data_IF_384050540550
#
_entry.id   IF_384050540550
#
_cell.length_a   1.000
_cell.length_b   1.000
_cell.length_c   1.000
_cell.angle_alpha   90.00
_cell.angle_beta   90.00
_cell.angle_gamma   90.00
#
_symmetry.space_group_name_H-M   'P 1'
#
loop_
_entity.id
_entity.type
_entity.pdbx_description
1 polymer ?
#
# COMPACT_ATOMS: atom_id res chain seq x y z
N UNK A 1 5.53 4.61 -7.38
CA UNK A 1 4.73 2.96 -7.14
C UNK A 1 3.60 3.60 -6.23
N UNK A 2 2.42 2.88 -6.27
CA UNK A 2 1.04 3.21 -5.34
C UNK A 2 0.74 2.06 -4.19
N UNK A 3 1.78 1.37 -3.41
CA UNK A 3 1.60 0.09 -2.74
C UNK A 3 0.07 0.34 -2.11
N UNK A 4 -0.65 -0.63 -2.00
CA UNK A 4 -2.18 -0.43 -0.81
C UNK A 4 -1.67 -0.77 0.18
N UNK A 5 -2.51 -0.48 1.06
CA UNK A 5 -2.50 -0.38 2.89
C UNK A 5 -3.34 -1.39 2.99
N UNK A 6 -5.43 -0.85 3.05
CA UNK A 6 -6.03 -1.20 3.32
C UNK A 6 -6.55 -2.49 2.66
N UNK A 7 -6.46 -2.77 1.48
CA UNK A 7 -6.59 -3.92 0.50
C UNK A 7 -6.01 -5.04 1.05
N UNK A 8 -4.67 -4.96 1.65
CA UNK A 8 -3.83 -6.15 2.41
C UNK A 8 -4.05 -6.27 3.57
N UNK A 9 -4.98 -5.15 4.48
CA UNK A 9 -5.55 -5.11 6.12
C UNK A 9 -6.97 -6.18 5.46
N UNK A 10 -8.25 -5.78 4.54
CA UNK A 10 -8.76 -6.84 4.22
C UNK A 10 -8.91 -7.96 4.17
N UNK A 11 -7.41 -8.28 3.64
CA UNK A 11 -7.21 -9.97 3.28
C UNK A 11 -7.06 -10.49 4.37
N UNK A 12 -5.97 -10.18 5.26
CA UNK A 12 -5.93 -10.52 6.42
C UNK A 12 -7.09 -10.43 7.71
N UNK A 13 -8.18 -9.47 7.74
CA UNK A 13 -9.14 -9.18 8.66
C UNK A 13 -9.98 -10.57 8.19
N UNK A 14 -10.15 -10.52 7.13
CA UNK A 14 -10.91 -11.79 6.11
C UNK A 14 -10.92 -13.50 6.76
N UNK A 15 -9.63 -13.50 7.01
CA UNK A 15 -9.10 -14.46 8.23
C UNK A 15 -8.85 -14.67 9.50
N UNK A 16 -9.31 -13.95 9.98
CA UNK A 16 -9.74 -13.85 11.40
C UNK A 16 -8.20 -13.24 12.02
N UNK A 17 -7.06 -12.62 11.17
CA UNK A 17 -5.74 -12.08 11.24
C UNK A 17 -6.20 -10.53 11.67
N UNK A 18 -6.74 -10.04 13.03
CA UNK A 18 -7.31 -8.82 13.00
C UNK A 18 -5.93 -8.03 13.72
N UNK A 19 -5.37 -6.78 13.00
CA UNK A 19 -3.97 -5.97 13.72
C UNK A 19 -4.57 -5.27 15.03
N UNK A 20 -4.32 -5.41 16.19
CA UNK A 20 -4.38 -4.81 17.04
C UNK A 20 -3.99 -3.11 17.11
N UNK A 21 -3.36 -3.23 16.40
CA UNK A 21 -3.48 -1.48 16.14
C UNK A 21 -2.61 -1.27 14.88
N UNK A 22 -2.56 0.02 13.80
CA UNK A 22 -2.10 0.22 13.18
C UNK A 22 -0.61 0.43 12.83
N UNK A 23 -0.12 -0.02 14.09
CA UNK A 23 1.35 -0.34 13.80
C UNK A 23 1.82 -1.73 13.17
N UNK A 24 0.48 -2.51 13.86
CA UNK A 24 0.70 -4.29 13.46
C UNK A 24 -0.29 -4.47 12.10
N UNK A 25 -0.56 -3.56 11.35
CA UNK A 25 -1.23 -3.58 10.39
C UNK A 25 -0.52 -4.08 9.41
N UNK A 26 -0.69 -5.37 8.27
CA UNK A 26 0.26 -5.81 7.69
C UNK A 26 0.41 -4.85 6.03
N UNK A 27 -0.55 -4.10 5.74
CA UNK A 27 -0.65 -3.36 4.87
C UNK A 27 0.20 -1.78 5.19
N UNK A 28 -0.04 -1.21 6.27
CA UNK A 28 0.86 -0.60 6.67
C UNK A 28 2.45 -0.93 6.84
N UNK A 29 2.77 -2.19 7.51
CA UNK A 29 3.95 -2.76 7.37
C UNK A 29 4.74 -3.09 6.08
N UNK A 30 3.89 -3.53 5.24
CA UNK A 30 4.63 -3.57 3.68
C UNK A 30 4.63 -2.20 3.27
N UNK A 31 4.09 -1.01 3.38
CA UNK A 31 4.75 0.20 2.77
C UNK A 31 5.57 0.62 3.97
N UNK A 32 5.65 0.81 4.77
CA UNK A 32 7.26 1.07 5.73
C UNK A 32 8.48 -0.07 5.09
N UNK A 33 7.93 -1.24 4.95
CA UNK A 33 9.32 -2.01 4.32
C UNK A 33 9.71 -1.92 2.83
N UNK A 34 9.00 -1.61 1.91
CA UNK A 34 8.96 -0.52 0.49
C UNK A 34 9.94 0.61 1.14
N UNK A 35 9.55 1.61 1.58
CA UNK A 35 9.78 2.84 1.65
C UNK A 35 11.36 2.57 2.44
N UNK A 36 11.49 1.77 3.08
CA UNK A 36 12.97 1.36 3.56
C UNK A 36 13.88 1.08 3.09
N UNK A 37 13.48 -0.32 2.14
CA UNK A 37 14.36 -1.07 0.81
C UNK A 37 14.83 0.35 0.20
N UNK A 38 13.59 1.11 -0.81
CA UNK A 38 13.85 2.35 -1.44
C UNK A 38 14.82 2.91 -1.25
N UNK A 39 14.66 3.58 0.29
CA UNK A 39 15.57 4.39 0.81
C UNK A 39 16.93 3.77 0.61
N UNK A 40 17.06 3.33 1.36
CA UNK A 40 18.21 2.51 1.70
C UNK A 40 19.26 1.93 0.62
N UNK A 41 18.64 1.75 -0.91
CA UNK A 41 19.19 1.52 -1.64
C UNK A 41 19.51 2.69 -2.70
N UNK A 42 18.89 3.60 -2.03
CA UNK A 42 19.10 4.91 -3.04
C UNK A 42 18.01 5.28 -4.30
N UNK A 43 16.72 4.47 -4.19
CA UNK A 43 15.77 4.60 -5.23
C UNK A 43 14.90 5.70 -5.67
N UNK A 44 15.06 6.33 -6.48
CA UNK A 44 14.44 8.06 -6.80
C UNK A 44 13.00 7.78 -6.82
N UNK A 45 12.23 6.71 -7.56
CA UNK A 45 10.88 5.99 -7.19
C UNK A 45 10.22 6.76 -6.39
N UNK A 46 9.19 7.07 -6.11
CA UNK A 46 8.32 8.12 -5.16
C UNK A 46 7.74 6.82 -4.93
N UNK A 47 7.54 6.61 -3.49
CA UNK A 47 6.42 5.41 -2.61
C UNK A 47 5.46 6.19 -2.01
N UNK A 48 4.17 6.20 -2.75
CA UNK A 48 2.86 6.65 -3.07
C UNK A 48 2.20 5.95 -1.60
N UNK A 49 1.58 5.92 -0.51
CA UNK A 49 0.67 5.15 0.01
C UNK A 49 -0.67 5.05 -0.52
N UNK A 50 -1.75 4.26 -0.60
CA UNK A 50 -2.62 4.44 -1.27
C UNK A 50 -3.77 3.21 -0.52
N UNK A 51 -4.78 3.54 -0.64
CA UNK A 51 -5.66 2.21 -0.21
C UNK A 51 -6.42 1.92 1.11
N UNK A 52 -6.34 3.35 2.01
CA UNK A 52 -6.69 3.51 3.35
C UNK A 52 -8.15 3.07 3.86
N UNK A 53 -8.41 2.46 5.00
CA UNK A 53 -9.58 1.96 5.96
C UNK A 53 -9.77 3.17 7.02
N UNK A 54 -8.59 3.22 7.31
CA UNK A 54 -8.78 4.27 8.70
C UNK A 54 -7.48 5.25 9.05
N UNK A 55 -7.94 6.17 9.38
CA UNK A 55 -6.68 7.70 9.46
C UNK A 55 -5.53 6.81 10.65
N UNK A 56 -5.97 6.34 11.22
CA UNK A 56 -4.54 5.97 11.93
C UNK A 56 -3.97 5.07 11.18
N UNK A 57 -4.18 4.19 9.94
CA UNK A 57 -3.61 3.77 9.19
C UNK A 57 -2.46 4.62 8.60
N UNK A 58 -2.95 5.72 7.77
CA UNK A 58 -2.48 7.11 7.39
C UNK A 58 -1.38 7.40 8.28
N UNK A 59 -1.99 8.28 9.38
CA UNK A 59 -0.85 8.51 10.24
C UNK A 59 0.15 7.71 10.70
N UNK A 60 -0.01 6.45 10.61
CA UNK A 60 1.21 5.60 10.84
C UNK A 60 2.36 5.62 10.40
N UNK A 61 1.34 6.09 8.84
CA UNK A 61 2.89 6.06 7.45
C UNK A 61 3.07 7.86 7.37
N UNK A 62 2.86 8.70 8.33
CA UNK A 62 3.64 9.64 8.36
C UNK A 62 4.97 9.61 8.17
N UNK A 63 5.19 10.56 6.81
CA UNK A 63 6.42 10.85 6.88
C UNK A 63 7.36 9.84 5.75
N UNK A 64 6.09 8.86 4.86
CA UNK A 64 5.78 8.54 3.66
C UNK A 64 6.32 9.44 2.27
N UNK A 65 6.81 9.25 1.56
CA UNK A 65 7.02 10.38 0.37
C UNK A 65 5.86 11.13 -0.33
N UNK A 66 4.81 10.26 -0.43
CA UNK A 66 3.65 10.64 -0.64
C UNK A 66 2.28 9.94 -0.18
N UNK A 67 1.07 9.83 0.23
CA UNK A 67 -0.09 9.16 0.54
C UNK A 67 -1.34 9.95 -0.41
N UNK A 68 -2.07 9.09 -0.59
CA UNK A 68 -3.35 9.42 -1.67
C UNK A 68 -4.54 9.10 -0.79
N UNK A 69 -5.28 10.07 -0.27
CA UNK A 69 -6.17 9.78 0.67
C UNK A 69 -7.61 10.05 0.36
N UNK A 70 -8.51 9.27 0.79
CA UNK A 70 -10.16 9.47 -0.02
C UNK A 70 -10.29 10.69 0.91
N UNK A 71 -11.46 11.45 0.02
CA UNK A 71 -12.49 12.83 1.19
C UNK A 71 -12.64 12.19 2.14
N UNK A 72 -13.54 11.26 2.31
CA UNK A 72 -13.79 11.03 3.78
C UNK A 72 -12.44 11.04 4.75
N UNK A 73 -11.61 10.25 4.43
CA UNK A 73 -10.15 10.04 5.75
C UNK A 73 -9.56 11.49 5.64
N UNK A 74 -9.55 12.29 5.10
CA UNK A 74 -9.44 13.53 4.44
C UNK A 74 -10.06 14.65 5.79
N UNK A 75 -11.34 14.51 5.46
CA UNK A 75 -12.35 14.86 7.03
C UNK A 75 -12.14 14.34 8.25
N UNK A 76 -11.76 13.03 8.01
CA UNK A 76 -11.65 12.87 9.86
C UNK A 76 -9.92 13.16 10.22
N UNK A 77 -8.84 13.20 9.20
CA UNK A 77 -7.68 13.66 9.53
C UNK A 77 -7.56 15.27 10.03
N UNK A 78 -8.67 15.94 9.62
CA UNK A 78 -8.77 17.54 9.43
C UNK A 78 -9.23 17.87 11.00
N UNK A 79 -9.99 16.64 12.08
CA UNK A 79 -10.63 16.64 12.79
C UNK A 79 -9.35 16.40 13.87
N UNK A 80 -7.85 15.80 13.62
CA UNK A 80 -6.96 15.18 14.90
C UNK A 80 -5.87 16.34 14.85
N UNK A 81 -5.53 16.43 16.06
CA UNK A 81 -4.85 17.23 16.50
C UNK A 81 -3.50 16.61 17.17
N UNK A 82 -3.36 15.56 17.32
CA UNK A 82 -2.18 14.57 17.80
C UNK A 82 -0.74 14.63 17.23
N UNK A 83 0.40 14.46 17.59
CA UNK A 83 1.50 14.60 17.28
C UNK A 83 1.94 13.79 16.77
N UNK A 84 2.18 13.70 15.34
CA UNK A 84 3.15 12.76 14.40
C UNK A 84 4.01 11.97 14.91
N UNK A 85 4.05 10.79 15.06
CA UNK A 85 5.86 10.26 14.86
C UNK A 85 5.92 9.89 12.87
N UNK A 86 6.62 10.62 12.67
CA UNK A 86 7.40 10.22 11.12
C UNK A 86 7.96 9.10 11.43
N UNK A 87 8.33 8.07 9.98
CA UNK A 87 8.76 7.16 9.73
C UNK A 87 10.04 7.55 9.46
N UNK A 88 11.28 7.01 10.11
CA UNK A 88 12.60 7.22 10.48
C UNK A 88 13.19 7.66 8.95
N UNK A 89 14.18 8.75 9.05
CA UNK A 89 14.82 8.42 7.53
C UNK A 89 15.27 7.99 7.64
N UNK A 90 16.42 7.39 6.39
CA UNK A 90 17.46 5.86 5.96
C UNK A 90 18.19 6.62 5.56
N UNK A 91 19.27 6.55 5.42
CA UNK A 91 20.85 7.04 4.57
C UNK A 91 21.06 5.85 3.62
N UNK A 92 21.09 5.92 2.29
CA UNK A 92 21.21 5.05 1.25
C UNK A 92 22.88 4.37 2.02
N UNK A 93 23.26 3.28 1.70
CA UNK A 93 23.65 2.12 2.30
C UNK A 93 25.16 2.19 1.02
N UNK A 94 24.29 2.34 -0.13
CA UNK A 94 25.52 2.70 -1.39
C UNK A 94 25.31 1.59 -2.15
N UNK A 95 24.83 0.75 -1.65
CA UNK A 95 24.46 -1.06 -2.74
C UNK A 95 23.33 -0.62 -3.40
N UNK A 96 23.56 -1.35 -4.63
CA UNK A 96 21.87 -1.19 -5.65
C UNK A 96 21.12 -1.96 -5.13
N UNK A 97 19.87 -1.62 -5.41
CA UNK A 97 18.96 -2.77 -5.30
C UNK A 97 18.92 -3.98 -6.30
N UNK A 98 19.32 -5.03 -5.65
CA UNK A 98 19.33 -6.93 -6.43
C UNK A 98 17.77 -6.21 -7.71
N UNK A 99 18.15 -6.47 -8.95
CA UNK A 99 17.16 -6.99 -10.19
C UNK A 99 16.88 -8.46 -10.00
N UNK A 100 15.47 -8.09 -9.99
CA UNK A 100 14.75 -10.05 -10.65
C UNK A 100 14.26 -10.18 -12.21
N UNK A 101 14.90 -11.19 -11.89
CA UNK A 101 14.39 -11.91 -13.36
C UNK A 101 13.09 -11.76 -13.58
N UNK A 102 12.40 -12.33 -14.88
CA UNK A 102 11.30 -12.74 -14.86
C UNK A 102 10.54 -14.15 -13.93
N UNK A 103 11.37 -14.97 -14.16
CA UNK A 103 11.19 -16.07 -13.32
C UNK A 103 10.67 -16.09 -11.55
N UNK A 104 11.88 -15.11 -11.51
CA UNK A 104 11.91 -14.71 -9.70
C UNK A 104 10.65 -14.33 -9.60
N UNK A 105 10.54 -12.88 -10.60
CA UNK A 105 9.39 -12.45 -9.89
C UNK A 105 8.33 -12.80 -9.87
N UNK A 106 7.76 -13.70 -10.83
CA UNK A 106 6.84 -14.72 -10.70
C UNK A 106 6.82 -15.74 -10.21
N UNK A 107 7.77 -16.28 -9.27
CA UNK A 107 7.68 -16.77 -8.43
C UNK A 107 7.55 -16.65 -6.95
N UNK A 108 8.12 -15.23 -6.92
CA UNK A 108 8.12 -14.30 -5.43
C UNK A 108 6.60 -14.03 -5.57
N UNK A 109 5.81 -13.43 -6.31
CA UNK A 109 4.37 -13.40 -6.48
C UNK A 109 3.02 -14.50 -6.11
N UNK A 110 3.61 -15.67 -6.81
CA UNK A 110 3.14 -17.16 -6.86
C UNK A 110 3.61 -17.84 -4.86
N UNK A 111 4.29 -17.28 -4.57
CA UNK A 111 4.96 -17.83 -3.12
C UNK A 111 3.77 -16.97 -2.07
N UNK A 112 3.24 -15.57 -2.25
CA UNK A 112 3.08 -14.71 -1.95
C UNK A 112 1.09 -14.91 -2.01
N UNK A 113 0.64 -15.82 -1.01
CA UNK A 113 -0.40 -15.60 -1.69
C UNK A 113 -1.78 -14.26 -1.56
N UNK A 114 -1.49 -13.49 -0.37
CA UNK A 114 -2.27 -12.29 -0.03
C UNK A 114 -1.80 -11.11 -1.88
N UNK A 115 -0.80 -11.41 -2.00
CA UNK A 115 -0.41 -10.28 -3.55
C UNK A 115 -1.32 -11.03 -4.34
N UNK A 116 -0.72 -12.26 -4.62
CA UNK A 116 -1.71 -12.78 -5.89
C UNK A 116 -3.14 -12.83 -6.13
N UNK A 117 -3.38 -12.98 -5.30
CA UNK A 117 -5.28 -13.04 -5.10
C UNK A 117 -5.42 -11.50 -5.23
N UNK A 118 -5.16 -10.65 -4.48
CA UNK A 118 -5.25 -9.33 -4.40
C UNK A 118 -5.07 -8.60 -6.07
N UNK A 119 -3.86 -9.17 -6.52
CA UNK A 119 -3.70 -8.36 -7.48
C UNK A 119 -4.86 -8.76 -8.69
N UNK A 120 -4.88 -10.30 -9.03
CA UNK A 120 -5.72 -10.61 -9.88
C UNK A 120 -7.18 -10.34 -9.41
N UNK A 121 -7.80 -10.15 -8.13
CA UNK A 121 -9.24 -9.50 -8.00
C UNK A 121 -9.11 -8.06 -8.10
N UNK A 122 -8.01 -6.88 -8.14
CA UNK A 122 -7.45 -5.72 -8.66
C UNK A 122 -7.57 -5.50 -9.78
N UNK A 123 -7.70 -6.01 -10.57
CA UNK A 123 -7.50 -5.97 -12.18
C UNK A 123 -9.01 -6.77 -12.43
N UNK A 124 -9.62 -7.85 -12.35
CA UNK A 124 -10.54 -8.25 -12.35
C UNK A 124 -11.81 -6.79 -12.14
N UNK A 125 -11.98 -6.78 -10.95
CA UNK A 125 -12.88 -5.20 -10.63
C UNK A 125 -12.68 -3.92 -11.44
N UNK A 126 -11.48 -3.51 -11.27
CA UNK A 126 -10.99 -2.78 -12.76
C UNK A 126 -12.11 -2.78 -14.37
N UNK A 127 -11.57 -3.87 -14.65
CA UNK A 127 -12.23 -4.65 -15.97
C UNK A 127 -13.85 -4.50 -16.05
N UNK A 128 -14.28 -5.08 -14.92
CA UNK A 128 -15.79 -4.58 -14.68
C UNK A 128 -16.31 -3.24 -14.46
N UNK A 129 -15.44 -2.71 -13.98
CA UNK A 129 -16.11 -1.14 -13.68
C UNK A 129 -15.56 -0.58 -15.56
N UNK A 130 -14.70 -1.03 -16.04
CA UNK A 130 -14.27 -0.57 -17.40
C UNK A 130 -15.76 -1.32 -18.12
N UNK A 131 -16.57 -2.49 -18.32
CA UNK A 131 -17.50 -2.87 -18.58
C UNK A 131 -18.54 -2.29 -18.05
N UNK A 132 -18.60 -1.33 -17.72
CA UNK A 132 -19.76 -0.80 -16.65
C UNK A 132 -20.57 0.51 -17.57
N UNK A 133 -18.97 0.95 -17.84
CA UNK A 133 -18.85 2.31 -18.15
C UNK A 133 -19.05 2.38 -19.52
N UNK A 134 -18.32 1.28 -20.29
CA UNK A 134 -18.46 1.01 -21.81
C UNK A 134 -20.15 1.14 -21.80
N UNK A 135 -21.21 0.20 -21.36
CA UNK A 135 -22.46 -0.22 -21.47
C UNK A 135 -23.38 1.73 -21.03
N UNK A 136 -23.32 2.04 -20.02
CA UNK A 136 -23.59 3.52 -19.83
C UNK A 136 -22.96 4.65 -20.34
N UNK A 137 -22.07 4.48 -21.79
CA UNK A 137 -21.93 5.20 -22.90
C UNK A 137 -22.63 4.75 -24.04
N UNK A 138 -23.01 3.67 -24.26
CA UNK A 138 -23.71 2.99 -25.65
C UNK A 138 -25.47 3.43 -25.18
N UNK A 139 -25.96 2.96 -24.20
CA UNK A 139 -27.23 3.41 -23.90
C UNK A 139 -27.59 5.39 -24.43
#
# INVERSE_FOLDING_TARGET
>A
ISPFVGRIYDWYVAKGEIPESAQTDPGVLSVKNILNQYKSHGVSTIVMGASFRTADQVLALAGCDRLTISPALLEELEKRQELLQPIPTVSPTGQPLRTLTRDEFLLAIAGDTMANEKLADGITRFIKDQETLERLLSD
#
